data_IF_281944259252
#
_entry.id   IF_281944259252
#
_cell.length_a   1.000
_cell.length_b   1.000
_cell.length_c   1.000
_cell.angle_alpha   90.00
_cell.angle_beta   90.00
_cell.angle_gamma   90.00
#
_symmetry.space_group_name_H-M   'P 1'
#
loop_
_entity.id
_entity.type
_entity.pdbx_description
1 polymer ?
#
# COMPACT_ATOMS: atom_id res chain seq x y z
N UNK A 1 -14.26 -14.48 24.92
CA UNK A 1 -14.68 -13.24 24.40
C UNK A 1 -14.62 -13.35 23.00
N UNK A 2 -15.68 -13.15 22.25
CA UNK A 2 -15.07 -13.49 20.46
C UNK A 2 -15.72 -11.11 20.37
N UNK A 3 -14.63 -10.77 20.33
CA UNK A 3 -14.98 -9.53 19.54
C UNK A 3 -15.79 -9.19 18.36
N UNK A 4 -17.24 -8.48 18.50
CA UNK A 4 -18.56 -8.42 17.58
C UNK A 4 -17.88 -7.36 17.01
N UNK A 5 -17.59 -7.93 15.41
CA UNK A 5 -17.05 -6.78 14.56
C UNK A 5 -17.98 -6.10 14.39
N UNK A 6 -17.96 -4.62 14.72
CA UNK A 6 -18.50 -3.30 14.63
C UNK A 6 -17.62 -2.78 13.18
N UNK A 7 -17.84 -3.32 12.26
CA UNK A 7 -17.62 -2.46 10.82
C UNK A 7 -18.65 -2.16 9.90
N UNK A 8 -19.11 -1.92 9.60
CA UNK A 8 -20.14 -1.15 8.73
C UNK A 8 -20.18 -1.67 7.64
N UNK A 9 -20.59 -2.73 7.11
CA UNK A 9 -20.71 -3.82 6.10
C UNK A 9 -20.36 -2.90 4.61
N UNK A 10 -19.21 -2.68 3.84
CA UNK A 10 -19.31 -1.51 2.57
C UNK A 10 -20.12 -2.14 1.73
N UNK A 11 -20.76 -1.55 1.00
CA UNK A 11 -22.09 -0.98 0.08
C UNK A 11 -21.79 -2.70 -0.69
N UNK A 12 -20.49 -2.98 -1.32
CA UNK A 12 -20.29 -4.25 -2.81
C UNK A 12 -20.74 -5.25 -1.86
N UNK A 13 -20.22 -5.35 -0.11
CA UNK A 13 -20.44 -6.66 0.45
C UNK A 13 -21.54 -6.81 1.11
N UNK A 14 -22.71 -5.72 1.10
CA UNK A 14 -24.11 -6.11 1.60
C UNK A 14 -24.63 -6.33 0.07
N UNK A 15 -24.23 -5.86 -1.28
CA UNK A 15 -24.73 -6.80 -2.34
C UNK A 15 -24.65 -8.20 -2.58
N UNK A 16 -23.24 -7.95 -2.30
CA UNK A 16 -22.59 -10.02 -2.64
C UNK A 16 -23.82 -10.51 -1.21
N UNK A 17 -23.72 -10.05 -0.22
CA UNK A 17 -24.61 -10.87 0.33
C UNK A 17 -26.02 -10.63 0.74
N UNK A 18 -26.69 -10.24 0.20
CA UNK A 18 -27.92 -9.81 -0.66
C UNK A 18 -28.41 -11.01 -1.78
N UNK A 19 -27.42 -11.07 -2.76
CA UNK A 19 -27.55 -11.64 -4.19
C UNK A 19 -27.04 -12.80 -4.38
N UNK A 20 -25.85 -13.61 -3.19
CA UNK A 20 -25.37 -14.34 -3.65
C UNK A 20 -24.65 -15.12 -2.36
N UNK A 21 -25.25 -14.83 -1.36
CA UNK A 21 -25.20 -15.79 -0.18
C UNK A 21 -25.85 -17.32 -0.22
N UNK A 22 -26.69 -17.46 -0.83
CA UNK A 22 -26.64 -18.61 -1.61
C UNK A 22 -26.05 -19.14 -2.55
N UNK A 23 -25.33 -20.06 -1.99
CA UNK A 23 -24.50 -21.13 -3.14
C UNK A 23 -25.03 -22.05 -4.34
N UNK A 24 -25.08 -22.30 -5.06
CA UNK A 24 -25.46 -23.08 -6.17
C UNK A 24 -25.35 -24.60 -5.40
N UNK A 25 -26.34 -24.87 -5.25
CA UNK A 25 -26.07 -26.43 -5.46
C UNK A 25 -26.45 -27.50 -6.68
N UNK A 26 -25.40 -28.31 -6.46
CA UNK A 26 -25.56 -29.63 -8.02
C UNK A 26 -25.77 -29.08 -9.20
N UNK A 27 -24.36 -28.58 -9.99
CA UNK A 27 -24.70 -28.65 -11.29
C UNK A 27 -25.18 -27.49 -11.44
N UNK A 28 -25.51 -26.33 -11.00
CA UNK A 28 -25.81 -25.31 -11.28
C UNK A 28 -24.28 -24.32 -11.45
N UNK A 29 -24.63 -23.06 -12.77
CA UNK A 29 -23.70 -22.29 -12.74
C UNK A 29 -23.01 -21.23 -11.67
N UNK A 30 -21.97 -21.43 -11.30
CA UNK A 30 -20.92 -20.47 -10.28
C UNK A 30 -21.02 -19.46 -10.96
N UNK A 31 -22.04 -18.42 -10.68
CA UNK A 31 -21.12 -16.85 -11.26
C UNK A 31 -20.47 -16.36 -10.16
N UNK A 32 -19.60 -15.25 -10.83
CA UNK A 32 -19.01 -14.52 -10.59
C UNK A 32 -18.75 -13.89 -9.19
N UNK A 33 -19.80 -13.38 -8.88
CA UNK A 33 -20.74 -12.73 -7.37
C UNK A 33 -20.84 -14.19 -6.06
N UNK A 34 -20.97 -15.49 -6.06
CA UNK A 34 -20.49 -15.75 -5.65
C UNK A 34 -18.88 -16.52 -5.56
N UNK A 35 -18.41 -16.60 -6.09
CA UNK A 35 -16.77 -16.31 -5.81
C UNK A 35 -16.17 -15.01 -5.11
N UNK A 36 -16.98 -14.12 -4.86
CA UNK A 36 -16.64 -12.92 -4.40
C UNK A 36 -17.03 -12.55 -3.17
N UNK A 37 -18.26 -13.11 -2.98
CA UNK A 37 -18.83 -12.99 -1.68
C UNK A 37 -18.07 -14.59 -0.85
N UNK A 38 -17.77 -15.46 -1.45
CA UNK A 38 -16.58 -16.75 -0.75
C UNK A 38 -15.53 -15.77 -0.04
N UNK A 39 -14.54 -15.09 -1.27
CA UNK A 39 -13.59 -14.28 -0.85
C UNK A 39 -14.07 -13.30 0.16
N UNK A 40 -15.50 -12.75 0.07
CA UNK A 40 -15.36 -11.43 1.32
C UNK A 40 -15.58 -12.18 2.32
N UNK A 41 -15.96 -13.16 2.89
CA UNK A 41 -16.57 -13.95 4.39
C UNK A 41 -15.27 -14.39 4.92
N UNK A 42 -14.22 -15.13 3.87
CA UNK A 42 -12.85 -15.36 4.57
C UNK A 42 -11.39 -14.56 4.52
N UNK A 43 -12.18 -13.82 5.06
CA UNK A 43 -11.68 -12.12 5.13
C UNK A 43 -10.24 -12.15 3.78
N UNK A 44 -10.66 -12.46 2.63
CA UNK A 44 -9.83 -11.99 1.56
C UNK A 44 -8.80 -12.79 1.09
N UNK A 45 -9.00 -14.49 2.39
CA UNK A 45 -7.46 -15.06 1.64
C UNK A 45 -8.17 -15.83 0.75
N UNK A 46 -7.39 -16.08 -0.35
CA UNK A 46 -7.27 -17.00 -1.83
C UNK A 46 -7.42 -18.66 -1.38
N UNK A 47 -6.74 -18.96 -0.70
CA UNK A 47 -6.34 -20.13 -0.16
C UNK A 47 -7.80 -20.87 0.45
N UNK A 48 -7.95 -20.06 1.28
CA UNK A 48 -9.63 -20.39 1.53
C UNK A 48 -10.36 -20.32 0.79
N UNK A 49 -10.99 -19.72 0.26
CA UNK A 49 -11.64 -19.17 -0.92
C UNK A 49 -11.75 -20.15 -2.14
N UNK A 50 -10.44 -20.85 -2.71
CA UNK A 50 -10.34 -21.98 -3.30
C UNK A 50 -11.09 -23.07 -2.64
N UNK A 51 -10.23 -23.13 -1.20
CA UNK A 51 -10.90 -24.68 -0.78
C UNK A 51 -12.88 -24.54 -0.51
N UNK A 52 -12.80 -23.78 -0.51
CA UNK A 52 -14.64 -23.62 -0.13
C UNK A 52 -15.39 -23.92 -1.60
N UNK A 53 -14.60 -22.78 -2.57
CA UNK A 53 -15.62 -22.93 -3.94
C UNK A 53 -15.18 -24.57 -4.24
N UNK A 54 -13.94 -25.16 -4.00
CA UNK A 54 -14.17 -27.18 -4.52
C UNK A 54 -14.70 -27.50 -3.86
N UNK A 55 -15.35 -27.29 -2.54
CA UNK A 55 -16.43 -28.24 -2.00
C UNK A 55 -17.35 -27.55 -2.32
N UNK A 56 -18.41 -26.75 -3.29
CA UNK A 56 -19.48 -26.26 -3.78
C UNK A 56 -19.36 -26.77 -5.46
N UNK A 57 -18.34 -26.45 -6.11
CA UNK A 57 -18.63 -27.13 -7.49
C UNK A 57 -17.95 -28.97 -7.33
N UNK A 58 -18.60 -29.72 -7.57
CA UNK A 58 -18.46 -31.44 -7.73
C UNK A 58 -17.10 -31.04 -9.13
N UNK A 59 -16.09 -31.98 -9.18
CA UNK A 59 -15.38 -32.20 -10.08
C UNK A 59 -14.07 -31.73 -9.68
N UNK A 60 -13.27 -32.73 -10.90
CA UNK A 60 -11.95 -31.76 -10.44
C UNK A 60 -11.48 -31.08 -11.61
N UNK A 61 -11.71 -30.10 -11.13
CA UNK A 61 -11.70 -28.50 -11.84
C UNK A 61 -10.93 -28.20 -11.65
N UNK A 62 -10.02 -27.90 -12.42
CA UNK A 62 -8.53 -26.71 -12.28
C UNK A 62 -9.07 -25.71 -12.67
N UNK A 63 -9.54 -25.14 -10.76
CA UNK A 63 -9.66 -23.37 -10.85
C UNK A 63 -8.64 -22.54 -10.60
N UNK A 64 -7.89 -22.25 -12.54
CA UNK A 64 -6.80 -21.20 -12.45
C UNK A 64 -7.40 -20.12 -11.10
N UNK A 65 -6.12 -20.33 -10.29
CA UNK A 65 -5.89 -19.26 -9.15
C UNK A 65 -5.55 -17.67 -9.75
N UNK A 66 -5.13 -17.99 -11.06
CA UNK A 66 -4.80 -16.79 -12.03
C UNK A 66 -6.33 -16.05 -12.02
N UNK A 67 -7.30 -16.69 -12.53
CA UNK A 67 -9.29 -16.10 -13.11
C UNK A 67 -9.57 -15.59 -11.41
N UNK A 68 -9.46 -16.01 -10.72
CA UNK A 68 -10.35 -15.77 -9.34
C UNK A 68 -9.52 -14.35 -8.69
N UNK A 69 -7.71 -14.73 -8.60
CA UNK A 69 -7.20 -13.09 -8.67
C UNK A 69 -6.88 -12.48 -9.57
N UNK A 70 -7.66 -12.27 -10.59
CA UNK A 70 -8.23 -11.54 -11.67
C UNK A 70 -9.27 -10.77 -11.36
N UNK A 71 -9.97 -11.53 -10.69
CA UNK A 71 -11.94 -11.17 -10.26
C UNK A 71 -11.52 -10.59 -8.46
N UNK A 72 -10.89 -10.48 -8.11
CA UNK A 72 -10.47 -10.47 -6.81
C UNK A 72 -9.49 -9.11 -6.93
N UNK A 73 -8.97 -8.90 -7.52
CA UNK A 73 -8.16 -7.46 -7.55
C UNK A 73 -9.47 -6.12 -8.22
N UNK A 74 -10.26 -7.26 -9.50
CA UNK A 74 -11.42 -6.22 -9.73
C UNK A 74 -12.52 -6.27 -8.53
N UNK A 75 -12.76 -6.40 -7.94
CA UNK A 75 -13.62 -6.29 -6.55
C UNK A 75 -12.31 -4.87 -5.76
N UNK A 76 -11.43 -4.98 -5.36
CA UNK A 76 -10.78 -3.48 -4.94
C UNK A 76 -11.46 -2.49 -5.72
N UNK A 77 -11.37 -2.22 -7.10
CA UNK A 77 -12.11 -1.21 -7.48
C UNK A 77 -13.26 -0.37 -7.30
N UNK A 78 -13.99 -1.58 -7.03
CA UNK A 78 -15.81 -1.43 -6.63
C UNK A 78 -15.67 -1.39 -4.70
N UNK A 79 -15.07 -0.65 -4.47
CA UNK A 79 -15.09 -0.59 -2.61
C UNK A 79 -16.14 0.48 -2.06
N UNK A 80 -16.21 1.51 -2.81
CA UNK A 80 -17.06 2.79 -2.37
C UNK A 80 -18.35 2.57 -2.99
N UNK A 81 -18.54 2.10 -4.31
CA UNK A 81 -19.54 2.21 -5.25
C UNK A 81 -20.85 3.80 -5.32
N UNK A 82 -19.95 4.69 -5.07
CA UNK A 82 -20.22 5.92 -5.29
C UNK A 82 -21.47 6.07 -6.10
N UNK A 83 -21.19 5.67 -7.20
CA UNK A 83 -21.88 6.13 -8.69
C UNK A 83 -23.19 4.56 -9.08
N UNK A 84 -24.09 5.23 -9.69
CA UNK A 84 -24.74 4.22 -10.15
C UNK A 84 -24.55 3.66 -11.33
N UNK A 85 -23.61 4.05 -12.29
CA UNK A 85 -22.65 3.13 -13.31
C UNK A 85 -21.95 2.38 -12.40
N UNK A 86 -21.29 2.55 -11.47
CA UNK A 86 -20.32 1.57 -10.89
C UNK A 86 -21.23 0.46 -10.02
N UNK A 87 -22.42 0.75 -9.95
CA UNK A 87 -23.50 -0.17 -9.51
C UNK A 87 -23.56 -1.39 -10.46
N UNK A 88 -24.32 -0.42 -11.83
CA UNK A 88 -24.44 -1.48 -12.85
C UNK A 88 -23.36 -2.15 -13.36
N UNK A 89 -22.14 -1.88 -13.38
CA UNK A 89 -21.05 -2.44 -13.76
C UNK A 89 -20.13 -3.35 -12.62
N UNK A 90 -20.46 -3.18 -11.49
CA UNK A 90 -20.16 -4.32 -10.58
C UNK A 90 -21.31 -5.63 -10.41
N UNK A 91 -22.79 -4.90 -10.86
CA UNK A 91 -23.90 -6.06 -11.09
C UNK A 91 -23.64 -7.07 -12.39
N UNK A 92 -23.55 -6.31 -13.25
CA UNK A 92 -23.02 -6.95 -14.82
C UNK A 92 -22.00 -7.98 -14.33
N UNK A 93 -20.87 -7.51 -13.60
CA UNK A 93 -19.61 -8.57 -12.93
C UNK A 93 -19.73 -9.38 -12.27
N UNK A 94 -20.92 -9.43 -11.44
CA UNK A 94 -21.11 -10.34 -10.34
C UNK A 94 -22.48 -11.58 -11.28
N UNK A 95 -22.45 -11.25 -12.07
CA UNK A 95 -23.29 -11.73 -12.97
C UNK A 95 -23.02 -12.97 -14.03
N UNK A 96 -21.51 -12.39 -14.67
CA UNK A 96 -21.12 -13.14 -15.35
C UNK A 96 -20.92 -14.69 -14.96
N UNK A 97 -20.85 -15.48 -15.73
CA UNK A 97 -21.11 -17.22 -15.44
C UNK A 97 -19.22 -16.90 -15.32
N UNK A 98 -18.94 -17.82 -14.42
CA UNK A 98 -17.19 -18.24 -14.19
C UNK A 98 -17.02 -19.41 -15.01
N UNK A 99 -16.33 -18.97 -16.06
CA UNK A 99 -15.46 -19.54 -17.07
C UNK A 99 -14.80 -20.75 -16.51
N UNK A 100 -15.09 -22.05 -15.69
CA UNK A 100 -14.45 -22.83 -15.15
C UNK A 100 -14.22 -23.90 -16.93
N UNK A 101 -12.27 -23.47 -17.20
CA UNK A 101 -12.18 -24.64 -18.38
C UNK A 101 -12.17 -26.16 -17.86
N UNK A 102 -14.06 -26.65 -18.53
CA UNK A 102 -13.30 -27.91 -18.43
C UNK A 102 -11.77 -28.66 -18.61
N UNK A 103 -11.86 -30.12 -17.52
CA UNK A 103 -10.75 -31.03 -18.30
C UNK A 103 -10.62 -30.67 -19.90
N UNK A 104 -9.66 -30.04 -20.69
CA UNK A 104 -9.36 -30.03 -22.04
C UNK A 104 -9.10 -31.64 -22.29
N UNK A 105 -9.59 -32.18 -22.90
CA UNK A 105 -10.49 -33.54 -23.48
C UNK A 105 -8.50 -33.58 -24.23
N UNK A 106 -7.94 -34.78 -23.02
CA UNK A 106 -6.60 -35.49 -23.33
C UNK A 106 -7.05 -36.05 -24.88
N UNK A 107 -7.27 -35.81 -26.02
CA UNK A 107 -7.85 -36.28 -26.73
C UNK A 107 -5.96 -36.24 -28.10
N UNK A 108 -4.76 -36.83 -27.36
CA UNK A 108 -3.56 -36.45 -28.52
C UNK A 108 -2.87 -37.49 -28.12
N UNK A 109 -3.30 -38.95 -29.26
CA UNK A 109 -3.29 -39.99 -29.42
C UNK A 109 -1.96 -39.73 -30.57
N UNK A 110 -0.75 -38.98 -29.95
CA UNK A 110 -0.08 -39.00 -31.17
C UNK A 110 1.17 -39.65 -31.76
N UNK A 111 0.45 -40.73 -32.42
CA UNK A 111 1.75 -41.98 -32.87
C UNK A 111 2.83 -40.92 -33.57
N UNK A 112 3.43 -41.02 -33.01
CA UNK A 112 5.16 -40.69 -33.00
C UNK A 112 5.91 -41.96 -34.00
N UNK A 113 6.19 -41.86 -35.06
CA UNK A 113 6.89 -42.39 -36.05
C UNK A 113 8.59 -42.19 -35.45
N UNK A 114 9.63 -42.21 -35.38
CA UNK A 114 10.68 -41.93 -35.25
C UNK A 114 11.65 -41.75 -36.47
N UNK A 115 11.48 -40.74 -37.45
CA UNK A 115 12.72 -40.58 -38.64
C UNK A 115 13.43 -40.32 -37.94
N UNK A 116 14.47 -41.28 -38.32
CA UNK A 116 15.81 -41.36 -38.39
C UNK A 116 16.49 -39.95 -39.75
N UNK A 117 16.92 -39.44 -38.78
CA UNK A 117 17.86 -38.16 -40.32
C UNK A 117 19.24 -39.23 -39.56
N UNK A 118 20.07 -39.21 -40.89
CA UNK A 118 20.68 -39.85 -41.83
C UNK A 118 21.90 -38.33 -41.59
N UNK A 119 23.15 -38.01 -40.85
CA UNK A 119 24.19 -37.19 -40.94
C UNK A 119 24.71 -36.87 -42.52
N UNK A 120 24.70 -35.69 -42.58
CA UNK A 120 24.79 -35.39 -44.05
C UNK A 120 26.39 -35.18 -44.50
N UNK A 121 26.37 -35.25 -45.27
CA UNK A 121 27.98 -35.41 -45.39
C UNK A 121 28.58 -34.05 -46.12
N UNK A 122 29.22 -34.10 -45.12
CA UNK A 122 30.85 -32.75 -45.24
C UNK A 122 31.17 -33.21 -46.55
N UNK A 123 30.95 -32.11 -47.96
CA UNK A 123 31.47 -31.80 -49.28
C UNK A 123 31.85 -30.52 -48.93
N UNK A 124 33.30 -30.53 -48.45
CA UNK A 124 33.85 -29.06 -48.68
C UNK A 124 34.83 -29.35 -50.37
N UNK A 125 34.02 -28.47 -50.80
CA UNK A 125 34.89 -28.83 -52.16
C UNK A 125 34.42 -27.47 -52.90
N UNK A 126 34.91 -26.55 -52.55
CA UNK A 126 35.22 -25.20 -52.84
C UNK A 126 35.54 -25.02 -54.47
N UNK A 127 34.50 -25.44 -55.65
CA UNK A 127 35.20 -25.53 -56.63
C UNK A 127 35.12 -23.57 -57.11
N UNK A 128 36.51 -23.48 -57.03
CA UNK A 128 36.63 -21.98 -57.38
C UNK A 128 36.47 -21.99 -59.52
N UNK A 129 34.87 -21.59 -59.65
CA UNK A 129 34.11 -21.17 -61.04
C UNK A 129 34.89 -19.92 -61.33
N UNK A 130 36.53 -20.00 -61.68
CA UNK A 130 37.00 -18.98 -62.21
C UNK A 130 35.84 -18.48 -63.98
N UNK A 131 35.45 -17.45 -63.19
CA UNK A 131 34.58 -16.89 -64.49
C UNK A 131 35.80 -16.34 -65.37
N UNK A 132 36.25 -16.82 -66.95
CA UNK A 132 36.49 -16.33 -67.78
C UNK A 132 35.15 -15.10 -68.44
N UNK A 133 36.18 -14.15 -68.48
CA UNK A 133 35.65 -12.87 -68.55
C UNK A 133 35.41 -12.89 -70.16
N UNK A 134 34.44 -13.56 -70.78
CA UNK A 134 33.97 -13.84 -71.74
C UNK A 134 32.72 -13.05 -72.48
N UNK A 135 32.99 -12.04 -73.50
CA UNK A 135 31.75 -10.73 -73.99
C UNK A 135 30.06 -11.08 -73.46
N UNK A 136 29.78 -10.43 -72.84
CA UNK A 136 28.43 -11.10 -72.11
C UNK A 136 27.50 -10.91 -72.90
N UNK A 137 26.74 -12.07 -73.15
CA UNK A 137 25.57 -11.63 -74.48
C UNK A 137 24.46 -11.06 -73.34
N UNK A 138 23.53 -9.94 -74.41
CA UNK A 138 22.94 -8.90 -73.71
C UNK A 138 21.71 -9.85 -73.04
N UNK A 139 21.79 -10.85 -73.36
CA UNK A 139 20.38 -11.62 -72.26
C UNK A 139 21.09 -11.66 -71.02
N UNK A 140 22.22 -12.17 -70.76
CA UNK A 140 23.22 -12.55 -69.73
C UNK A 140 22.99 -10.97 -68.55
N UNK A 141 23.19 -9.96 -69.26
CA UNK A 141 23.59 -9.10 -68.52
C UNK A 141 22.14 -8.32 -67.67
N UNK A 142 20.87 -8.63 -68.87
CA UNK A 142 19.67 -7.97 -68.59
C UNK A 142 18.83 -9.24 -67.10
N UNK A 143 19.20 -10.45 -67.39
CA UNK A 143 19.44 -11.16 -66.11
C UNK A 143 20.05 -10.76 -64.67
N UNK A 144 21.48 -10.13 -65.04
CA UNK A 144 21.99 -10.05 -64.08
C UNK A 144 22.00 -9.06 -63.58
N UNK A 145 21.13 -7.53 -64.18
CA UNK A 145 20.67 -6.87 -63.68
C UNK A 145 19.12 -6.76 -62.21
N UNK A 146 18.14 -7.94 -63.38
CA UNK A 146 17.27 -8.52 -62.75
C UNK A 146 17.32 -8.50 -61.07
N UNK A 147 19.00 -9.69 -61.30
CA UNK A 147 19.30 -10.24 -60.03
C UNK A 147 19.78 -8.99 -58.89
N UNK A 148 20.34 -8.30 -59.70
CA UNK A 148 21.15 -7.24 -58.43
C UNK A 148 19.77 -6.41 -58.22
N UNK A 149 18.75 -5.88 -59.03
CA UNK A 149 17.80 -5.51 -58.62
C UNK A 149 17.27 -6.15 -57.18
N UNK A 150 16.84 -7.65 -57.42
CA UNK A 150 16.09 -8.24 -56.82
C UNK A 150 17.34 -8.29 -55.31
N UNK A 151 18.09 -8.77 -55.71
CA UNK A 151 19.03 -8.71 -54.31
C UNK A 151 19.23 -7.21 -53.48
N UNK A 152 19.38 -6.43 -53.86
CA UNK A 152 19.55 -4.79 -53.36
C UNK A 152 17.81 -5.09 -52.77
N UNK A 153 16.81 -4.80 -53.05
CA UNK A 153 15.79 -5.20 -52.44
C UNK A 153 15.22 -5.90 -51.17
N UNK A 154 15.81 -7.22 -51.15
CA UNK A 154 15.96 -7.78 -50.37
C UNK A 154 16.96 -7.36 -49.26
N UNK A 155 18.09 -7.14 -49.86
CA UNK A 155 19.25 -6.07 -48.75
C UNK A 155 18.18 -5.39 -47.73
N UNK A 156 17.80 -4.03 -48.34
CA UNK A 156 16.98 -3.03 -47.86
C UNK A 156 15.95 -3.28 -46.94
N UNK A 157 15.65 -4.17 -47.35
CA UNK A 157 14.37 -4.68 -46.61
C UNK A 157 14.72 -5.74 -45.38
N UNK A 158 15.80 -6.27 -45.33
CA UNK A 158 16.47 -6.95 -44.49
C UNK A 158 17.08 -5.85 -43.18
N UNK A 159 17.93 -4.89 -44.40
CA UNK A 159 17.90 -3.92 -43.33
C UNK A 159 17.54 -2.69 -42.68
N UNK A 160 15.85 -2.24 -42.87
CA UNK A 160 14.84 -2.45 -42.30
C UNK A 160 14.06 -2.74 -41.18
N UNK A 161 13.95 -4.15 -41.61
CA UNK A 161 14.14 -5.39 -40.63
C UNK A 161 14.47 -4.90 -39.21
N UNK A 162 15.97 -5.08 -39.53
CA UNK A 162 16.71 -5.63 -38.66
C UNK A 162 16.69 -3.64 -37.49
N UNK A 163 16.84 -2.82 -38.55
CA UNK A 163 16.33 -1.76 -37.83
C UNK A 163 15.43 -1.34 -36.88
N UNK A 164 14.01 -1.52 -37.40
CA UNK A 164 13.03 -2.13 -36.60
C UNK A 164 13.02 -2.92 -35.55
N UNK A 165 13.95 -3.99 -35.49
CA UNK A 165 13.58 -5.10 -34.04
C UNK A 165 15.06 -4.42 -32.84
N UNK A 166 16.09 -3.24 -33.74
CA UNK A 166 17.05 -2.17 -32.70
C UNK A 166 16.20 -1.20 -31.75
N UNK A 167 15.47 -0.86 -32.59
CA UNK A 167 14.52 0.28 -31.79
C UNK A 167 13.35 -0.72 -30.93
N UNK A 168 12.70 -1.45 -31.17
CA UNK A 168 11.54 -1.95 -30.38
C UNK A 168 12.27 -2.67 -29.24
N UNK A 169 13.89 -3.64 -29.38
CA UNK A 169 14.75 -3.35 -28.57
C UNK A 169 15.13 -2.44 -27.66
N UNK A 170 15.27 -1.59 -27.90
CA UNK A 170 15.81 -0.06 -27.43
C UNK A 170 14.48 0.25 -26.39
N UNK A 171 13.38 0.66 -27.10
CA UNK A 171 12.04 0.86 -26.15
C UNK A 171 11.88 -0.41 -25.27
N UNK A 172 11.72 -1.75 -25.58
CA UNK A 172 11.50 -2.46 -24.80
C UNK A 172 12.27 -2.34 -22.81
N UNK A 173 13.46 -2.30 -23.51
CA UNK A 173 14.68 -1.87 -22.31
C UNK A 173 14.04 -1.09 -21.86
N UNK A 174 13.90 0.74 -22.20
CA UNK A 174 13.11 1.27 -21.80
C UNK A 174 12.11 1.24 -20.64
N UNK A 175 11.10 0.48 -20.77
CA UNK A 175 10.14 -0.14 -20.01
C UNK A 175 10.49 -0.71 -19.14
N UNK A 176 11.76 -1.34 -19.40
CA UNK A 176 11.82 -2.55 -17.90
C UNK A 176 12.62 -1.67 -17.15
N UNK A 177 13.64 -0.72 -17.50
CA UNK A 177 13.95 0.25 -16.69
C UNK A 177 13.01 0.89 -15.98
N UNK A 178 12.05 1.72 -16.65
CA UNK A 178 10.93 2.22 -15.70
C UNK A 178 9.63 1.05 -15.03
N UNK A 179 9.97 0.09 -15.18
CA UNK A 179 9.28 -0.91 -14.20
C UNK A 179 10.27 -1.03 -13.17
N UNK A 180 11.50 -1.08 -13.51
CA UNK A 180 12.43 -1.17 -12.27
C UNK A 180 12.40 -0.29 -11.12
N UNK A 181 12.36 1.62 -12.06
CA UNK A 181 12.32 2.25 -10.60
C UNK A 181 10.65 2.55 -10.46
N UNK A 182 9.57 2.21 -10.73
CA UNK A 182 8.53 1.74 -10.08
C UNK A 182 8.59 1.38 -8.92
N UNK A 183 9.14 0.02 -9.13
CA UNK A 183 9.19 -1.08 -8.06
C UNK A 183 10.15 -0.37 -6.76
N UNK A 184 11.00 0.24 -7.24
CA UNK A 184 11.96 1.10 -6.02
C UNK A 184 11.27 2.01 -5.71
N UNK A 185 10.57 3.06 -6.33
CA UNK A 185 9.56 4.11 -5.38
C UNK A 185 8.63 3.51 -4.52
N UNK A 186 8.04 2.39 -5.11
CA UNK A 186 7.05 1.25 -4.07
C UNK A 186 7.77 1.01 -3.11
N UNK A 187 8.69 0.31 -2.97
CA UNK A 187 9.72 0.23 -1.81
C UNK A 187 10.09 1.36 -0.45
N UNK A 188 10.62 2.17 -1.44
CA UNK A 188 10.83 3.38 -0.45
C UNK A 188 9.43 4.19 0.11
N UNK A 189 8.38 4.29 -0.27
CA UNK A 189 6.75 4.78 -0.36
C UNK A 189 6.75 3.55 1.20
N UNK A 190 7.07 2.28 1.28
CA UNK A 190 6.75 1.46 2.83
C UNK A 190 7.89 2.11 3.63
N UNK A 191 8.70 2.10 3.45
CA UNK A 191 9.86 2.87 4.46
C UNK A 191 9.62 4.22 5.14
N UNK A 192 9.05 5.08 4.10
CA UNK A 192 8.75 6.27 4.35
C UNK A 192 7.48 5.99 5.30
N UNK A 193 6.67 5.26 4.93
CA UNK A 193 5.05 5.44 5.82
C UNK A 193 5.57 4.65 7.63
N UNK A 194 6.63 3.72 7.53
CA UNK A 194 7.05 3.32 8.73
C UNK A 194 7.90 4.00 9.30
N UNK A 195 8.81 4.71 8.82
CA UNK A 195 9.65 6.01 9.46
C UNK A 195 8.70 6.92 10.32
N UNK A 196 7.56 7.30 9.52
CA UNK A 196 6.65 8.56 9.39
C UNK A 196 5.82 8.16 10.78
N UNK A 197 5.45 7.11 10.65
CA UNK A 197 5.01 5.82 12.21
C UNK A 197 5.63 6.49 12.83
N UNK A 198 7.03 6.11 13.05
CA UNK A 198 7.73 6.11 14.04
C UNK A 198 7.73 7.22 15.40
N UNK A 199 8.39 8.55 13.96
CA UNK A 199 8.53 9.45 14.25
C UNK A 199 6.82 10.16 15.08
N UNK A 200 6.03 9.80 14.47
CA UNK A 200 4.36 10.02 15.21
C UNK A 200 4.71 9.47 16.85
N UNK A 201 4.31 8.40 16.50
CA UNK A 201 4.58 7.25 18.18
C UNK A 201 5.42 7.97 19.13
N UNK A 202 6.85 8.57 18.74
CA UNK A 202 8.05 8.75 19.29
C UNK A 202 7.60 10.39 19.95
N UNK A 203 7.03 11.08 19.50
CA UNK A 203 6.37 12.46 19.65
C UNK A 203 4.81 12.58 20.26
N UNK A 204 4.04 11.52 20.06
CA UNK A 204 3.09 11.25 20.98
C UNK A 204 3.89 10.96 22.29
N UNK A 205 4.53 10.19 22.50
CA UNK A 205 5.28 9.61 23.65
C UNK A 205 5.82 11.31 24.36
N UNK A 206 6.63 11.55 23.83
CA UNK A 206 6.76 13.24 24.51
C UNK A 206 5.84 13.88 24.63
N UNK A 207 5.26 14.23 23.93
CA UNK A 207 3.85 15.04 24.42
C UNK A 207 3.21 14.25 25.84
N UNK A 208 2.89 13.12 25.69
CA UNK A 208 2.11 12.48 26.93
C UNK A 208 3.18 12.81 28.33
N UNK A 209 4.67 12.61 28.60
CA UNK A 209 5.70 12.73 29.44
C UNK A 209 5.49 13.87 29.36
N UNK A 210 5.28 15.32 28.77
CA UNK A 210 5.37 16.67 29.09
C UNK A 210 4.05 17.04 29.53
N UNK A 211 2.95 16.24 29.16
CA UNK A 211 2.08 16.24 29.83
C UNK A 211 1.68 15.88 31.33
N UNK A 212 1.88 14.86 31.80
CA UNK A 212 2.39 14.15 32.86
C UNK A 212 3.54 15.47 33.85
N UNK A 213 4.17 15.88 33.32
CA UNK A 213 5.39 16.42 34.07
C UNK A 213 4.50 17.54 34.52
N UNK A 214 3.79 18.36 33.77
CA UNK A 214 3.05 19.68 33.93
C UNK A 214 1.99 19.60 34.90
N UNK A 215 1.17 18.39 35.00
CA UNK A 215 0.42 17.78 35.43
C UNK A 215 0.40 17.84 37.19
N UNK A 216 2.27 17.37 37.33
CA UNK A 216 2.90 16.98 38.95
C UNK A 216 3.14 18.47 39.19
N UNK A 217 4.23 19.89 38.32
CA UNK A 217 3.99 20.49 38.52
C UNK A 217 2.91 21.79 39.26
N UNK A 218 1.81 21.52 38.47
CA UNK A 218 0.46 22.30 38.78
C UNK A 218 0.11 21.65 40.05
N UNK A 219 0.32 20.90 40.12
CA UNK A 219 -0.37 20.41 41.72
C UNK A 219 0.38 20.68 42.33
N UNK A 220 1.90 20.76 42.89
CA UNK A 220 3.01 21.17 43.55
C UNK A 220 3.42 22.66 43.51
N UNK A 221 2.62 23.49 42.68
CA UNK A 221 2.29 24.92 42.84
C UNK A 221 0.87 25.20 43.52
N UNK A 222 -0.14 24.08 43.33
CA UNK A 222 -1.28 24.32 44.25
C UNK A 222 -0.93 24.22 45.78
N UNK A 223 -0.63 23.04 45.94
CA UNK A 223 0.21 22.80 47.05
C UNK A 223 0.62 24.00 48.11
N UNK A 224 1.55 24.67 47.15
CA UNK A 224 2.71 25.83 47.77
C UNK A 224 1.82 26.94 47.94
N UNK A 225 0.80 27.22 47.13
CA UNK A 225 0.14 27.91 47.09
C UNK A 225 -1.25 28.23 48.51
N UNK A 226 -1.80 27.02 48.34
CA UNK A 226 -2.24 26.82 49.82
C UNK A 226 -1.58 26.51 51.14
N UNK A 227 -0.58 26.75 51.19
CA UNK A 227 0.49 26.60 52.33
C UNK A 227 0.44 28.04 52.73
N UNK A 228 0.89 28.87 51.59
CA UNK A 228 1.64 29.87 51.39
C UNK A 228 0.44 30.64 52.11
N UNK A 229 -1.19 30.24 52.08
CA UNK A 229 -2.31 31.02 52.44
C UNK A 229 -2.69 30.69 53.67
N UNK A 230 -2.10 29.46 54.15
CA UNK A 230 -2.27 29.33 55.76
C UNK A 230 -1.16 29.77 56.56
N UNK A 231 -0.07 29.85 55.95
CA UNK A 231 0.89 30.58 57.28
C UNK A 231 0.72 32.14 57.08
N UNK A 232 0.21 33.00 56.23
CA UNK A 232 -0.15 34.17 56.11
C UNK A 232 -1.47 34.13 57.19
N UNK A 233 -1.96 33.44 57.50
CA UNK A 233 -3.42 33.40 58.47
C UNK A 233 -3.15 33.27 59.78
N UNK A 234 -1.96 32.26 60.02
CA UNK A 234 -0.93 31.86 61.16
C UNK A 234 0.04 32.54 61.88
N UNK A 235 0.50 33.47 60.82
CA UNK A 235 1.38 34.66 61.96
C UNK A 235 1.05 35.96 61.79
N UNK A 236 -0.31 36.18 61.70
CA UNK A 236 -0.85 37.41 61.83
C UNK A 236 -1.87 37.15 63.14
N UNK A 237 -1.20 36.57 63.99
CA UNK A 237 -1.46 37.25 65.30
C UNK A 237 -1.41 38.48 65.66
N UNK A 238 -2.37 39.40 65.85
CA UNK A 238 -2.73 41.02 65.62
C UNK A 238 -1.42 41.12 67.08
N UNK A 239 -0.06 41.52 66.34
CA UNK A 239 0.91 42.45 66.90
C UNK A 239 0.51 43.59 67.29
N UNK A 240 -1.02 44.00 66.73
CA UNK A 240 -2.12 44.90 67.37
C UNK A 240 -2.40 44.95 68.80
N UNK A 241 -2.30 43.18 69.83
CA UNK A 241 -2.33 43.43 70.73
C UNK A 241 -1.26 43.71 71.62
N UNK A 242 0.16 43.59 71.43
CA UNK A 242 1.27 44.03 72.25
C UNK A 242 1.62 45.79 71.81
N UNK A 243 1.31 46.34 70.63
CA UNK A 243 0.98 47.67 70.29
C UNK A 243 0.70 48.28 70.93
N UNK A 244 -0.58 47.85 71.72
CA UNK A 244 -1.66 48.84 72.08
C UNK A 244 -0.81 49.31 73.86
N UNK A 245 -0.66 47.80 74.39
CA UNK A 245 0.49 47.89 75.61
C UNK A 245 1.58 48.57 75.88
N UNK A 246 2.35 48.17 74.53
CA UNK A 246 3.77 49.00 74.38
C UNK A 246 3.65 50.50 74.53
N UNK A 247 2.77 50.94 73.56
CA UNK A 247 1.93 52.31 72.88
C UNK A 247 1.42 52.97 74.98
N UNK A 248 0.70 52.28 75.29
CA UNK A 248 0.83 52.80 76.75
C UNK A 248 1.66 52.89 77.52
N UNK A 249 2.77 51.88 77.73
CA UNK A 249 4.21 51.85 79.02
C UNK A 249 4.73 53.20 78.30
N UNK A 250 4.70 53.14 77.08
CA UNK A 250 5.86 54.37 76.51
C UNK A 250 4.97 56.04 76.67
N UNK A 251 3.89 55.77 76.74
CA UNK A 251 3.33 57.22 77.27
C UNK A 251 3.19 57.41 78.74
N UNK A 252 3.21 56.26 79.37
CA UNK A 252 3.59 56.54 81.34
C UNK A 252 4.87 56.76 81.41
N UNK A 253 6.17 56.15 80.84
CA UNK A 253 7.64 56.55 80.71
C UNK A 253 7.72 57.80 80.32
N UNK A 254 7.03 58.64 79.34
CA UNK A 254 6.91 59.92 79.12
C UNK A 254 6.11 60.99 79.75
N UNK A 255 5.33 60.65 80.82
CA UNK A 255 4.74 61.08 81.62
C UNK A 255 5.61 61.33 82.59
N UNK A 256 6.06 60.39 83.35
CA UNK A 256 7.22 60.05 84.56
C UNK A 256 8.80 60.96 84.26
N UNK A 257 9.04 60.97 82.84
CA UNK A 257 10.23 61.90 82.62
C UNK A 257 9.58 63.44 82.47
N UNK A 258 8.36 63.69 81.64
CA UNK A 258 8.32 65.47 82.08
C UNK A 258 7.95 65.68 83.54
N UNK A 259 7.43 64.55 84.14
CA UNK A 259 7.73 65.35 85.69
C UNK A 259 8.55 65.26 86.47
N UNK A 260 9.62 64.85 85.82
CA UNK A 260 11.01 64.66 86.44
C UNK A 260 11.66 65.48 86.09
N UNK A 261 11.72 66.10 84.86
CA UNK A 261 12.51 67.27 84.22
C UNK A 261 11.75 68.71 84.66
N UNK A 262 10.40 68.68 85.37
CA UNK A 262 9.77 69.51 85.97
C UNK A 262 10.41 69.83 86.98
N UNK A 263 10.39 69.01 87.86
CA UNK A 263 11.15 68.60 89.10
C UNK A 263 12.17 69.50 89.30
N UNK A 264 13.30 69.01 88.22
CA UNK A 264 14.51 69.49 88.54
C UNK A 264 14.74 70.94 87.93
N UNK A 265 13.82 71.18 87.21
CA UNK A 265 13.37 72.82 86.49
C UNK A 265 13.30 74.16 87.64
N UNK A 266 12.49 73.43 89.10
CA UNK A 266 12.17 74.10 90.28
C UNK A 266 13.27 74.20 91.08
N UNK A 267 14.24 73.32 91.42
CA UNK A 267 15.22 73.00 91.97
C UNK A 267 16.62 74.24 91.46
#
# INVERSE_FOLDING_TARGET
MQKAPCTKVGLARQYLIKNFATLPSDGAEVLNGHVLFLYTTHDRVLSCTLTALKDVVPGDVSLYSYQIKKLCKLLKKFRHLTDESEHTNFAVLCHEVLVIAGPVPSTITESATPLTCDPAPSSDGHVKLSLRKGFSSPRRDRIRKRLEFVSKGKFEMKRKYVAQMKDLNAQHHKTVKVKYLNQVIKRKDVIIVKLKKLVVDSLHQELTTTKIQLAVLMRKHRRLKLYRQCTRTSTSEPIAGNTSKLHHELQYKDTVIRHLENEILVL
#
